data_IF_183192217405
#
_entry.id   IF_183192217405
#
_cell.length_a   1.000
_cell.length_b   1.000
_cell.length_c   1.000
_cell.angle_alpha   90.00
_cell.angle_beta   90.00
_cell.angle_gamma   90.00
#
_symmetry.space_group_name_H-M   'P 1'
#
loop_
_entity.id
_entity.type
_entity.pdbx_description
1 polymer ?
#
# COMPACT_ATOMS: atom_id res chain seq x y z
N UNK A 1 -11.17 -6.07 22.53
CA UNK A 1 -9.60 -5.46 21.57
C UNK A 1 -9.77 -4.28 21.36
N UNK A 2 -8.41 -3.80 22.15
CA UNK A 2 -7.79 -2.61 22.53
C UNK A 2 -7.83 -1.48 21.03
N UNK A 3 -8.50 -0.47 20.77
CA UNK A 3 -7.75 0.79 20.17
C UNK A 3 -6.29 1.06 19.98
N UNK A 4 -5.21 0.37 21.14
CA UNK A 4 -4.55 0.21 21.07
C UNK A 4 -2.80 -0.36 20.30
N UNK A 5 -3.59 -1.44 20.06
CA UNK A 5 -3.43 -2.47 18.60
C UNK A 5 -3.13 -1.92 17.22
N UNK A 6 -3.48 -0.25 16.97
CA UNK A 6 -3.28 0.04 15.79
C UNK A 6 -2.08 0.83 15.27
N UNK A 7 -1.76 0.80 14.16
CA UNK A 7 -0.51 1.16 13.75
C UNK A 7 -0.94 2.60 12.98
N UNK A 8 -0.59 3.63 13.24
CA UNK A 8 -0.76 4.55 12.01
C UNK A 8 0.46 5.26 11.24
N UNK A 9 0.37 5.04 9.56
CA UNK A 9 0.84 5.57 9.08
C UNK A 9 0.94 6.72 8.82
N UNK A 10 1.54 8.00 8.39
CA UNK A 10 1.50 9.18 7.64
C UNK A 10 2.74 9.49 6.97
N UNK A 11 2.18 9.90 5.83
CA UNK A 11 3.20 10.17 4.71
C UNK A 11 2.89 11.71 4.14
N UNK A 12 2.65 13.10 5.03
CA UNK A 12 2.53 14.05 3.96
C UNK A 12 3.42 14.52 3.70
N UNK A 13 4.12 14.49 4.70
CA UNK A 13 5.36 15.84 4.66
C UNK A 13 6.24 14.53 3.41
N UNK A 14 6.13 13.06 3.03
CA UNK A 14 6.78 12.49 2.09
C UNK A 14 6.56 12.70 0.32
N UNK A 15 5.41 13.45 0.38
CA UNK A 15 4.71 13.82 -0.83
C UNK A 15 5.44 14.68 -1.29
N UNK A 16 6.61 15.31 -1.04
CA UNK A 16 7.44 17.06 -1.92
C UNK A 16 7.98 15.79 -2.59
N UNK A 17 8.01 16.25 -3.94
CA UNK A 17 8.77 15.90 -4.73
C UNK A 17 9.40 17.11 -6.28
N UNK A 18 10.58 16.91 -6.32
CA UNK A 18 10.85 17.91 -7.28
C UNK A 18 11.16 17.36 -8.54
N UNK A 19 10.10 17.80 -9.71
CA UNK A 19 9.76 17.47 -10.73
C UNK A 19 11.07 16.99 -10.94
N UNK A 20 11.77 15.72 -11.82
CA UNK A 20 12.41 15.56 -12.65
C UNK A 20 12.05 15.53 -14.02
N UNK A 21 13.03 16.11 -14.51
CA UNK A 21 12.89 16.18 -16.12
C UNK A 21 14.01 15.91 -16.87
N UNK A 22 13.82 14.97 -17.90
CA UNK A 22 14.65 14.40 -19.04
C UNK A 22 14.46 14.52 -19.88
N UNK A 23 15.05 15.29 -20.92
CA UNK A 23 14.95 15.48 -22.33
C UNK A 23 16.26 15.52 -23.26
N UNK A 24 16.12 14.57 -24.66
CA UNK A 24 17.78 14.76 -25.26
C UNK A 24 17.41 16.32 -25.77
N UNK A 25 16.57 16.87 -25.86
CA UNK A 25 16.76 17.89 -26.48
C UNK A 25 16.68 19.32 -25.68
N UNK A 26 17.94 20.14 -25.73
CA UNK A 26 17.36 21.54 -24.69
C UNK A 26 16.63 22.12 -25.36
N UNK A 27 15.98 22.93 -26.13
CA UNK A 27 14.83 23.81 -25.98
C UNK A 27 13.69 23.19 -25.48
N UNK A 28 13.73 21.91 -25.66
CA UNK A 28 12.34 21.00 -24.93
C UNK A 28 12.66 21.21 -23.43
N UNK A 29 13.77 21.04 -22.84
CA UNK A 29 14.15 21.14 -21.51
C UNK A 29 13.52 22.58 -20.92
N UNK A 30 14.08 23.55 -21.93
CA UNK A 30 13.31 24.83 -21.11
C UNK A 30 12.00 24.92 -21.38
N UNK A 31 11.26 24.23 -22.40
CA UNK A 31 10.21 24.92 -22.76
C UNK A 31 9.54 24.11 -21.67
N UNK A 32 9.89 22.95 -21.04
CA UNK A 32 9.14 21.93 -20.03
C UNK A 32 9.30 22.14 -18.59
N UNK A 33 10.83 23.21 -18.27
CA UNK A 33 10.51 23.82 -17.56
C UNK A 33 9.88 24.61 -16.53
N UNK A 34 9.26 25.35 -17.73
CA UNK A 34 7.74 26.47 -17.58
C UNK A 34 6.56 25.38 -17.35
N UNK A 35 6.69 24.04 -17.21
CA UNK A 35 5.17 23.37 -17.56
C UNK A 35 5.00 22.51 -16.31
N UNK A 36 4.54 23.46 -15.42
CA UNK A 36 4.24 22.33 -14.09
C UNK A 36 3.19 21.60 -14.48
N UNK A 37 3.46 20.55 -13.90
CA UNK A 37 2.00 19.73 -13.51
C UNK A 37 1.24 20.17 -12.81
N UNK A 38 0.17 20.98 -13.18
CA UNK A 38 -0.53 21.25 -12.57
C UNK A 38 -1.62 20.01 -11.73
N UNK A 39 -1.05 18.99 -11.25
CA UNK A 39 -2.21 17.85 -10.39
C UNK A 39 -1.97 18.13 -8.96
N UNK A 40 -3.31 18.31 -8.62
CA UNK A 40 -2.89 18.29 -6.53
C UNK A 40 -2.77 16.60 -6.19
N UNK A 41 -1.89 16.92 -5.45
CA UNK A 41 -1.55 15.14 -4.66
C UNK A 41 -2.22 15.34 -3.79
N UNK A 42 -2.93 14.25 -3.48
CA UNK A 42 -3.80 13.55 -2.27
C UNK A 42 -2.94 12.84 -1.27
N UNK A 43 -3.10 11.88 -0.40
CA UNK A 43 -2.11 11.13 0.53
C UNK A 43 -3.85 10.76 1.30
N UNK A 44 -4.19 9.41 1.38
CA UNK A 44 -5.20 9.19 2.33
C UNK A 44 -4.39 8.69 3.81
N UNK A 45 -5.04 8.96 5.40
CA UNK A 45 -4.50 8.60 6.22
C UNK A 45 -4.81 6.87 6.45
N UNK A 46 -3.92 5.97 6.54
CA UNK A 46 -3.59 4.93 6.59
C UNK A 46 -3.68 3.97 8.09
N UNK A 47 -4.41 3.31 8.88
CA UNK A 47 -4.01 2.73 9.81
C UNK A 47 -4.32 1.21 10.02
N UNK A 48 -3.88 0.45 10.62
CA UNK A 48 -4.31 -0.76 10.68
C UNK A 48 -3.66 -1.79 11.83
N UNK A 49 -4.24 -2.77 11.84
CA UNK A 49 -4.06 -3.79 12.99
C UNK A 49 -2.80 -4.92 12.95
N UNK A 50 -2.46 -5.43 13.48
CA UNK A 50 -1.61 -6.11 12.88
C UNK A 50 -1.91 -7.45 12.54
N UNK A 51 -0.78 -8.01 11.41
CA UNK A 51 -1.14 -9.11 10.49
C UNK A 51 -1.91 -10.45 11.15
N UNK A 52 -2.81 -11.31 11.30
CA UNK A 52 -3.47 -12.34 12.03
C UNK A 52 -3.54 -13.42 11.19
N UNK A 53 -3.89 -14.31 11.73
CA UNK A 53 -4.32 -15.85 11.03
C UNK A 53 -5.89 -16.38 11.55
N UNK A 54 -6.55 -16.77 10.64
CA UNK A 54 -7.90 -17.28 11.51
C UNK A 54 -8.14 -18.79 10.48
N UNK A 55 -8.82 -19.79 11.50
CA UNK A 55 -9.05 -20.48 10.25
C UNK A 55 -10.55 -20.70 9.89
N UNK A 56 -11.25 -20.46 8.33
CA UNK A 56 -12.22 -20.30 7.96
C UNK A 56 -12.94 -21.07 7.01
N UNK A 57 -14.01 -21.92 7.29
CA UNK A 57 -14.93 -22.76 6.62
C UNK A 57 -15.14 -21.97 4.88
N UNK A 58 -14.82 -22.25 3.93
CA UNK A 58 -14.91 -21.34 2.66
C UNK A 58 -15.37 -22.45 2.12
N UNK A 59 -16.47 -22.18 1.35
CA UNK A 59 -17.35 -22.95 0.52
C UNK A 59 -16.96 -23.48 -0.93
N UNK A 60 -16.70 -24.44 -1.35
CA UNK A 60 -16.07 -24.81 -3.09
C UNK A 60 -17.10 -24.93 -4.16
N UNK A 61 -16.40 -24.79 -4.97
CA UNK A 61 -17.53 -24.83 -6.47
C UNK A 61 -18.01 -26.38 -6.35
N UNK A 62 -17.69 -27.77 -5.81
CA UNK A 62 -18.39 -28.77 -5.27
C UNK A 62 -19.47 -28.60 -4.48
N UNK A 63 -19.87 -27.30 -3.66
CA UNK A 63 -20.40 -27.41 -2.57
C UNK A 63 -20.05 -28.00 -0.93
N UNK A 64 -18.84 -28.50 -1.15
CA UNK A 64 -18.48 -28.94 0.46
C UNK A 64 -17.84 -27.53 0.52
N UNK A 65 -17.58 -28.17 1.75
CA UNK A 65 -17.18 -26.68 2.94
C UNK A 65 -15.27 -26.93 3.15
N UNK A 66 -14.47 -26.11 2.45
CA UNK A 66 -12.94 -26.64 3.24
C UNK A 66 -12.72 -25.68 4.38
N UNK A 67 -12.15 -26.36 5.32
CA UNK A 67 -11.58 -25.44 6.14
C UNK A 67 -10.15 -24.86 5.92
N UNK A 68 -9.89 -23.78 5.56
CA UNK A 68 -8.62 -22.92 4.90
C UNK A 68 -8.42 -21.97 6.14
N UNK A 69 -6.98 -21.76 6.28
CA UNK A 69 -5.73 -20.51 7.18
C UNK A 69 -6.32 -19.53 6.33
N UNK A 70 -7.44 -18.22 6.53
CA UNK A 70 -6.61 -17.65 6.17
C UNK A 70 -5.81 -16.20 7.11
N UNK A 71 -5.02 -15.50 6.05
CA UNK A 71 -4.08 -14.85 6.61
C UNK A 71 -4.93 -12.98 6.34
N UNK A 72 -5.03 -12.28 7.38
CA UNK A 72 -5.72 -11.09 7.42
C UNK A 72 -5.45 -9.77 8.34
N UNK A 73 -5.44 -8.57 7.36
CA UNK A 73 -4.76 -7.46 7.84
C UNK A 73 -5.95 -6.56 8.16
N UNK A 74 -7.14 -6.07 9.36
CA UNK A 74 -8.09 -5.11 9.46
C UNK A 74 -7.21 -3.50 9.28
N UNK A 75 -7.78 -2.84 8.62
CA UNK A 75 -6.95 -1.53 8.62
C UNK A 75 -8.20 -0.21 8.36
N UNK A 76 -7.50 0.78 8.68
CA UNK A 76 -8.72 2.10 8.61
C UNK A 76 -8.12 3.19 7.37
N UNK A 77 -9.47 3.48 6.81
CA UNK A 77 -8.65 4.72 5.71
C UNK A 77 -9.82 6.10 6.36
N UNK A 78 -9.21 7.14 5.87
CA UNK A 78 -9.98 8.19 6.25
C UNK A 78 -9.47 9.13 5.49
N UNK A 79 -10.04 10.01 5.10
CA UNK A 79 -9.71 11.34 4.36
C UNK A 79 -9.45 12.34 5.56
N UNK A 80 -8.43 12.89 5.58
CA UNK A 80 -8.55 13.79 6.53
C UNK A 80 -8.16 15.28 5.33
N UNK A 81 -8.75 15.27 4.27
CA UNK A 81 -8.40 16.64 3.13
C UNK A 81 -7.62 17.13 3.13
N UNK A 82 -6.32 16.69 3.68
CA UNK A 82 -4.90 17.36 3.49
C UNK A 82 -4.09 16.71 1.71
N UNK A 83 -3.40 17.90 1.45
CA UNK A 83 -3.03 17.58 -0.16
C UNK A 83 -1.91 18.59 -0.37
N UNK A 84 -1.04 18.45 -1.22
CA UNK A 84 -0.68 19.44 -2.09
C UNK A 84 -0.89 19.62 -3.55
N UNK A 85 -1.05 21.28 -3.61
CA UNK A 85 -1.23 22.02 -5.01
C UNK A 85 -0.15 22.34 -5.68
N UNK A 86 -0.08 23.03 -6.53
CA UNK A 86 0.58 23.96 -6.95
C UNK A 86 -0.11 25.17 -7.11
N UNK A 87 1.07 26.02 -6.65
CA UNK A 87 0.82 27.63 -6.42
C UNK A 87 1.62 28.44 -7.30
N UNK A 88 0.75 29.27 -8.08
CA UNK A 88 1.73 30.22 -9.01
C UNK A 88 2.28 31.16 -8.39
N UNK A 89 3.32 31.64 -8.97
CA UNK A 89 4.10 32.85 -8.16
C UNK A 89 3.99 33.77 -9.14
N UNK A 90 4.10 35.54 -8.46
CA UNK A 90 3.86 36.19 -9.38
C UNK A 90 5.67 36.27 -10.85
N UNK A 91 6.45 35.58 -11.02
CA UNK A 91 7.27 35.50 -11.60
C UNK A 91 6.68 33.88 -12.45
N UNK A 92 5.61 33.88 -12.90
CA UNK A 92 5.06 32.81 -13.65
C UNK A 92 5.45 31.13 -12.91
N UNK A 93 6.15 31.08 -12.00
CA UNK A 93 6.84 29.83 -11.11
C UNK A 93 5.70 29.38 -10.25
N UNK A 94 5.80 28.30 -10.05
CA UNK A 94 4.69 27.53 -9.08
C UNK A 94 5.36 26.70 -7.71
N UNK A 95 5.42 27.14 -6.91
CA UNK A 95 5.66 26.12 -5.58
C UNK A 95 4.65 25.97 -5.22
N UNK A 96 4.73 24.12 -4.78
CA UNK A 96 4.56 23.62 -3.76
C UNK A 96 3.47 24.25 -2.48
N UNK A 97 2.43 24.26 -2.50
CA UNK A 97 1.37 24.42 -1.07
C UNK A 97 0.45 23.44 -0.60
N UNK A 98 0.13 23.70 0.49
CA UNK A 98 -0.94 22.79 1.16
C UNK A 98 -2.20 23.13 0.82
N UNK A 99 -3.23 22.30 -0.01
CA UNK A 99 -4.45 21.93 -0.41
C UNK A 99 -5.31 21.38 0.77
N UNK A 100 -5.95 21.24 0.26
CA UNK A 100 -7.53 20.61 0.78
C UNK A 100 -7.75 20.40 -0.07
N UNK A 101 -8.71 18.84 -0.16
CA UNK A 101 -8.79 17.75 -1.08
C UNK A 101 -10.21 17.48 -0.69
N UNK A 102 -11.62 17.35 -2.14
CA UNK A 102 -12.78 17.41 -1.44
C UNK A 102 -12.79 15.70 -1.13
N UNK A 103 -13.68 14.91 -1.78
CA UNK A 103 -14.45 14.17 -1.36
C UNK A 103 -13.19 12.82 -2.29
N UNK A 104 -13.14 11.75 -1.94
CA UNK A 104 -11.95 10.84 -2.51
C UNK A 104 -12.32 9.26 -2.44
N UNK A 105 -12.41 8.67 -3.21
CA UNK A 105 -12.54 7.24 -3.44
C UNK A 105 -10.75 6.38 -2.93
N UNK A 106 -11.30 5.26 -1.88
CA UNK A 106 -10.21 4.54 -1.67
C UNK A 106 -9.96 3.33 -2.38
N UNK A 107 -9.72 2.77 -3.95
CA UNK A 107 -9.58 1.81 -4.46
C UNK A 107 -8.62 0.38 -3.72
N UNK A 108 -8.40 0.01 -3.01
CA UNK A 108 -7.48 -0.57 -2.28
C UNK A 108 -6.51 -1.56 -2.89
N UNK A 109 -5.55 -2.11 -3.29
CA UNK A 109 -5.22 -3.05 -3.83
C UNK A 109 -3.29 -3.26 -2.59
N UNK A 110 -4.02 -4.75 -1.90
CA UNK A 110 -2.80 -5.20 -1.30
C UNK A 110 -2.26 -6.30 -2.19
N UNK A 111 -1.00 -6.27 -1.49
CA UNK A 111 0.08 -7.57 -2.49
C UNK A 111 1.00 -7.62 -1.03
N UNK A 112 0.69 -8.76 -0.56
CA UNK A 112 1.40 -9.71 0.05
C UNK A 112 2.81 -10.69 -0.84
N UNK A 113 3.92 -10.21 -0.27
CA UNK A 113 5.37 -10.57 -1.09
C UNK A 113 6.00 -11.31 -0.37
N UNK A 114 6.54 -12.65 -0.49
CA UNK A 114 7.16 -13.41 0.65
C UNK A 114 8.75 -12.69 0.18
N UNK A 115 9.40 -12.65 0.74
CA UNK A 115 11.15 -12.09 0.80
C UNK A 115 12.31 -13.33 1.37
N UNK A 116 11.56 -14.78 1.15
CA UNK A 116 12.60 -15.58 1.80
C UNK A 116 13.40 -16.09 0.57
N UNK A 117 14.86 -16.46 1.13
CA UNK A 117 15.88 -16.91 -0.43
C UNK A 117 15.79 -18.41 0.58
N UNK A 118 16.09 -19.13 -0.91
CA UNK A 118 16.06 -20.47 -1.02
C UNK A 118 17.75 -20.63 -0.12
N UNK A 119 17.95 -22.18 0.33
CA UNK A 119 19.07 -22.57 0.39
C UNK A 119 20.58 -22.25 -0.07
N UNK A 120 20.04 -21.79 -1.35
CA UNK A 120 21.67 -21.25 -2.31
C UNK A 120 21.38 -19.63 -2.33
N UNK A 121 20.78 -18.59 -1.21
CA UNK A 121 20.53 -17.45 -0.97
C UNK A 121 19.70 -17.37 -2.22
N UNK A 122 19.04 -17.88 -3.17
CA UNK A 122 18.20 -16.85 -4.07
C UNK A 122 17.28 -17.04 -3.85
N UNK A 123 16.71 -15.26 -3.81
CA UNK A 123 15.28 -15.20 -3.75
C UNK A 123 14.05 -15.77 -3.85
N UNK A 124 13.50 -16.53 -3.48
CA UNK A 124 12.09 -16.98 -3.99
C UNK A 124 10.91 -16.19 -3.39
N UNK A 125 10.47 -15.23 -4.31
CA UNK A 125 9.03 -14.23 -4.20
C UNK A 125 8.24 -15.13 -4.66
N UNK A 126 7.39 -14.87 -3.66
CA UNK A 126 5.61 -15.63 -4.15
C UNK A 126 4.67 -14.09 -3.61
N UNK A 127 3.76 -14.27 -4.63
CA UNK A 127 3.34 -12.76 -4.38
C UNK A 127 1.79 -13.83 -4.55
N UNK A 128 0.57 -12.73 -3.10
CA UNK A 128 -0.67 -13.17 -3.26
C UNK A 128 -1.54 -11.84 -3.22
N UNK A 129 -2.27 -12.05 -3.74
CA UNK A 129 -3.11 -10.65 -3.88
C UNK A 129 -4.56 -11.35 -2.64
N UNK A 130 -4.76 -9.66 -2.66
CA UNK A 130 -5.95 -9.59 -1.79
C UNK A 130 -7.29 -10.41 -2.14
N UNK A 131 -8.08 -11.34 -1.62
CA UNK A 131 -9.25 -11.90 -1.94
C UNK A 131 -10.50 -11.61 -1.23
N UNK A 132 -11.28 -11.86 -1.43
CA UNK A 132 -12.73 -11.60 -1.45
C UNK A 132 -13.31 -13.10 -0.44
N UNK A 133 -13.12 -13.04 0.50
CA UNK A 133 -13.91 -13.71 1.21
C UNK A 133 -15.31 -13.61 2.08
N UNK A 134 -16.60 -13.88 1.99
CA UNK A 134 -17.29 -13.19 2.91
C UNK A 134 -17.47 -14.23 3.72
N UNK A 135 -17.36 -15.40 3.71
CA UNK A 135 -17.45 -16.50 4.65
C UNK A 135 -16.44 -16.14 6.32
N UNK A 136 -15.12 -15.42 5.73
CA UNK A 136 -14.32 -14.95 6.44
C UNK A 136 -15.22 -13.86 7.74
N UNK A 137 -15.29 -12.49 6.69
CA UNK A 137 -15.82 -11.68 6.92
C UNK A 137 -16.25 -11.36 8.32
N UNK A 138 -17.51 -12.55 9.16
CA UNK A 138 -17.89 -12.20 10.65
C UNK A 138 -17.44 -12.85 11.39
N UNK A 139 -16.43 -13.83 11.21
CA UNK A 139 -15.83 -14.37 12.38
C UNK A 139 -14.18 -12.76 12.43
N UNK A 140 -13.83 -12.76 11.27
CA UNK A 140 -13.26 -11.36 11.75
C UNK A 140 -13.43 -10.11 12.68
N UNK A 141 -14.69 -9.60 12.14
CA UNK A 141 -15.62 -8.77 12.85
C UNK A 141 -15.70 -8.79 14.15
N UNK A 142 -16.43 -10.21 14.35
CA UNK A 142 -16.55 -10.30 15.67
C UNK A 142 -15.83 -10.06 16.80
N UNK A 143 -14.15 -10.33 15.80
CA UNK A 143 -12.59 -10.36 16.67
C UNK A 143 -12.60 -8.98 17.08
N UNK A 144 -12.16 -8.35 15.72
CA UNK A 144 -11.18 -7.09 15.32
C UNK A 144 -12.10 -5.92 15.77
N UNK A 145 -13.36 -5.62 15.37
CA UNK A 145 -14.17 -4.70 15.52
C UNK A 145 -15.90 -4.91 15.51
N UNK A 146 -16.02 -5.76 16.98
CA UNK A 146 -17.46 -6.23 17.45
C UNK A 146 -18.16 -5.06 17.10
N UNK A 147 -17.98 -3.78 17.40
CA UNK A 147 -19.59 -2.87 17.12
C UNK A 147 -19.02 -2.28 15.89
N UNK A 148 -18.31 -2.44 15.08
CA UNK A 148 -18.29 -1.58 14.16
C UNK A 148 -18.51 -2.17 12.69
N UNK A 149 -18.99 -1.60 11.36
CA UNK A 149 -18.93 -2.72 10.12
C UNK A 149 -17.06 -2.42 9.35
N UNK A 150 -17.42 -4.04 9.14
CA UNK A 150 -15.73 -4.38 8.17
C UNK A 150 -16.21 -4.46 6.78
N UNK A 151 -15.92 -4.04 6.01
CA UNK A 151 -15.88 -4.07 4.68
C UNK A 151 -14.56 -5.47 3.96
N UNK A 152 -15.24 -5.88 2.54
CA UNK A 152 -14.04 -6.24 1.94
C UNK A 152 -13.33 -5.05 0.94
N UNK A 153 -12.54 -5.33 0.31
CA UNK A 153 -11.45 -4.31 -0.38
C UNK A 153 -12.40 -4.01 -1.66
N UNK A 154 -13.73 -4.54 -2.33
CA UNK A 154 -14.44 -4.65 -3.12
C UNK A 154 -15.67 -3.22 -2.18
N UNK A 155 -16.16 -3.41 -1.48
CA UNK A 155 -16.94 -2.62 -0.65
C UNK A 155 -15.95 -1.22 -0.36
N UNK A 156 -14.84 -1.28 0.04
CA UNK A 156 -14.44 -0.04 0.52
C UNK A 156 -14.28 1.25 -0.52
N UNK A 157 -14.15 0.05 -2.03
CA UNK A 157 -13.93 1.04 -3.20
C UNK A 157 -14.66 1.66 -3.29
N UNK A 158 -16.45 1.21 -3.35
CA UNK A 158 -18.04 1.69 -3.31
C UNK A 158 -18.16 3.51 -2.49
N UNK A 159 -17.39 3.60 -1.35
CA UNK A 159 -17.30 4.41 -0.28
C UNK A 159 -16.68 5.47 -0.61
N UNK A 160 -16.85 6.88 -0.69
CA UNK A 160 -17.29 8.25 -1.04
C UNK A 160 -16.41 8.62 0.53
N UNK A 161 -15.07 8.90 0.81
CA UNK A 161 -14.59 9.45 1.71
C UNK A 161 -14.18 11.01 1.79
N UNK A 162 -15.69 11.28 3.03
CA UNK A 162 -15.75 13.18 3.03
C UNK A 162 -14.16 13.44 3.69
N UNK A 163 -13.74 14.63 3.45
CA UNK A 163 -12.54 15.41 4.60
C UNK A 163 -13.43 15.54 5.97
N UNK A 164 -12.49 14.54 6.96
CA UNK A 164 -12.92 15.05 8.10
C UNK A 164 -11.79 15.44 9.02
N UNK A 165 -12.03 16.63 9.53
CA UNK A 165 -11.19 17.34 10.19
C UNK A 165 -10.89 17.10 11.82
N UNK A 166 -9.97 16.56 12.00
CA UNK A 166 -9.71 16.50 13.83
C UNK A 166 -9.31 14.81 13.70
N UNK A 167 -8.94 14.65 15.30
CA UNK A 167 -8.94 13.61 15.47
C UNK A 167 -10.04 12.64 15.71
N UNK A 168 -11.26 13.15 15.48
CA UNK A 168 -12.18 11.92 15.33
C UNK A 168 -12.47 10.79 14.90
N UNK A 169 -13.06 9.41 15.63
CA UNK A 169 -12.86 8.48 15.38
C UNK A 169 -13.75 8.04 13.86
N UNK A 170 -13.26 9.13 12.88
CA UNK A 170 -14.14 8.46 11.70
C UNK A 170 -13.11 7.15 10.84
N UNK A 171 -13.72 7.56 9.49
CA UNK A 171 -13.02 7.04 8.35
C UNK A 171 -13.84 5.51 8.49
N UNK A 172 -13.32 4.49 7.36
CA UNK A 172 -13.88 3.11 6.73
C UNK A 172 -12.94 2.38 7.46
N UNK A 173 -13.43 1.04 7.57
CA UNK A 173 -12.68 0.00 8.20
C UNK A 173 -12.96 -0.91 7.49
N UNK A 174 -11.90 -1.52 6.67
CA UNK A 174 -11.70 -2.63 5.81
C UNK A 174 -10.95 -3.54 6.04
N UNK A 175 -10.60 -5.01 5.12
CA UNK A 175 -10.15 -6.35 5.10
C UNK A 175 -9.48 -6.64 4.69
N UNK A 176 -7.70 -6.64 4.39
CA UNK A 176 -7.33 -7.31 3.46
C UNK A 176 -7.66 -8.77 3.40
N UNK A 177 -7.51 -9.88 2.69
CA UNK A 177 -7.66 -11.22 3.12
C UNK A 177 -6.48 -12.41 2.30
N UNK A 178 -5.80 -12.69 2.58
CA UNK A 178 -4.81 -14.29 1.81
C UNK A 178 -5.00 -15.50 2.15
N UNK A 179 -6.18 -16.40 1.05
CA UNK A 179 -5.75 -17.32 1.37
C UNK A 179 -4.36 -18.43 0.33
N UNK A 180 -4.31 -19.76 0.77
CA UNK A 180 -3.49 -20.06 0.31
C UNK A 180 -2.23 -19.48 0.25
N UNK A 181 -1.31 -18.91 1.55
CA UNK A 181 -0.48 -18.39 1.99
C UNK A 181 0.48 -19.65 2.27
N UNK A 182 1.68 -20.20 1.45
CA UNK A 182 2.70 -20.36 2.17
C UNK A 182 3.00 -20.90 3.81
N UNK A 183 3.16 -21.81 4.58
CA UNK A 183 2.94 -21.76 5.71
C UNK A 183 4.17 -21.79 6.15
N UNK A 184 5.60 -21.93 5.38
CA UNK A 184 7.05 -21.58 5.56
C UNK A 184 7.44 -20.28 5.33
N UNK A 185 6.45 -18.93 5.30
CA UNK A 185 6.79 -17.67 4.87
C UNK A 185 7.32 -17.36 6.16
N UNK A 186 8.67 -16.76 6.19
CA UNK A 186 9.48 -16.18 7.76
C UNK A 186 9.27 -14.73 7.38
N UNK A 187 9.59 -14.19 6.52
CA UNK A 187 9.65 -12.68 5.71
C UNK A 187 9.16 -12.24 4.90
N UNK A 188 8.41 -11.36 4.89
CA UNK A 188 7.38 -11.06 3.73
C UNK A 188 6.84 -9.22 4.24
N UNK A 189 6.57 -8.54 3.05
CA UNK A 189 5.85 -7.29 2.94
C UNK A 189 4.53 -7.16 2.57
N UNK A 190 3.74 -6.26 2.49
CA UNK A 190 2.33 -6.10 2.09
C UNK A 190 2.56 -4.88 1.81
N UNK A 191 2.42 -4.66 0.38
CA UNK A 191 2.54 -2.96 -0.64
C UNK A 191 0.39 -3.02 -0.13
N UNK A 192 0.33 -1.64 -0.24
CA UNK A 192 -1.01 -1.10 -0.24
C UNK A 192 -1.00 -0.35 -1.01
N UNK A 193 -1.78 0.03 -2.13
CA UNK A 193 -1.69 0.76 -3.47
C UNK A 193 -2.88 1.71 -2.94
N UNK A 194 -3.44 2.75 -3.76
CA UNK A 194 -4.17 3.37 -3.69
C UNK A 194 -4.56 4.62 -2.65
N UNK A 195 -3.75 4.52 -1.68
CA UNK A 195 -3.67 5.44 -0.67
C UNK A 195 -3.20 7.20 -1.40
N UNK A 196 -2.60 7.12 -2.28
CA UNK A 196 -2.18 8.34 -3.52
C UNK A 196 -2.16 8.40 -4.88
N UNK A 197 -2.34 9.32 -5.06
CA UNK A 197 -2.29 9.79 -6.67
C UNK A 197 -0.99 9.82 -7.19
N UNK A 198 -0.19 10.22 -6.15
CA UNK A 198 0.98 9.75 -6.56
C UNK A 198 1.52 8.92 -7.16
N UNK A 199 2.47 9.12 -8.32
CA UNK A 199 2.92 8.70 -9.67
C UNK A 199 4.76 9.36 -9.70
N UNK A 200 5.34 8.38 -10.75
CA UNK A 200 6.55 8.85 -11.18
C UNK A 200 6.72 8.27 -12.85
N UNK A 201 7.33 8.84 -13.50
CA UNK A 201 7.92 7.89 -15.10
C UNK A 201 9.18 7.20 -14.93
N UNK A 202 9.39 6.54 -15.69
CA UNK A 202 10.55 6.01 -15.53
C UNK A 202 10.90 5.07 -16.94
N UNK A 203 11.73 6.12 -18.00
CA UNK A 203 12.06 5.84 -18.93
C UNK A 203 13.31 4.75 -19.29
N UNK A 204 12.64 3.95 -19.96
CA UNK A 204 14.04 2.88 -20.26
C UNK A 204 14.52 3.04 -21.01
N UNK A 205 15.82 3.18 -20.75
CA UNK A 205 17.42 3.48 -21.36
C UNK A 205 17.22 3.12 -22.92
N UNK A 206 17.34 3.38 -23.78
CA UNK A 206 17.67 3.06 -25.46
C UNK A 206 16.34 2.24 -25.92
N UNK A 207 14.77 2.91 -25.30
CA UNK A 207 13.70 2.34 -26.19
C UNK A 207 13.16 2.99 -26.67
N UNK A 208 13.04 4.56 -26.62
CA UNK A 208 12.40 5.74 -27.50
C UNK A 208 13.82 5.97 -28.22
N UNK A 209 13.30 6.57 -29.27
CA UNK A 209 14.42 6.80 -30.94
C UNK A 209 13.33 7.81 -31.12
N UNK A 210 14.06 8.79 -31.77
CA UNK A 210 13.36 9.80 -32.08
C UNK A 210 12.12 9.64 -33.59
N UNK A 211 11.81 10.10 -33.44
CA UNK A 211 9.80 9.56 -34.86
C UNK A 211 9.00 7.90 -33.90
N UNK A 212 9.61 7.66 -32.69
CA UNK A 212 8.45 6.81 -32.29
C UNK A 212 7.33 7.64 -31.43
N UNK A 213 6.27 6.85 -31.14
CA UNK A 213 5.28 7.65 -30.28
C UNK A 213 5.58 8.31 -29.32
N UNK A 214 4.91 9.02 -28.88
CA UNK A 214 5.24 9.77 -27.19
C UNK A 214 4.85 8.79 -26.09
N UNK A 215 5.98 8.61 -25.41
CA UNK A 215 5.54 7.92 -24.46
C UNK A 215 6.21 6.17 -24.25
N UNK A 216 6.72 5.61 -26.04
CA UNK A 216 7.15 4.57 -26.13
C UNK A 216 8.80 4.02 -24.85
N UNK A 217 8.73 3.01 -24.55
CA UNK A 217 9.50 2.65 -23.23
C UNK A 217 9.29 3.52 -21.95
N UNK A 218 8.24 4.28 -21.44
CA UNK A 218 8.02 4.93 -20.98
C UNK A 218 6.70 4.13 -19.72
N UNK A 219 7.64 3.53 -18.51
CA UNK A 219 6.73 3.64 -17.35
C UNK A 219 6.15 4.07 -16.49
N UNK A 220 4.54 4.04 -16.10
CA UNK A 220 4.31 4.71 -14.82
C UNK A 220 4.37 4.01 -13.57
N UNK A 221 5.50 4.17 -13.14
CA UNK A 221 5.12 4.07 -11.74
C UNK A 221 4.34 4.17 -10.07
N UNK A 222 3.59 4.15 -9.66
CA UNK A 222 2.66 4.29 -8.68
C UNK A 222 3.14 4.51 -7.49
N UNK A 223 2.93 5.42 -6.50
CA UNK A 223 3.42 5.12 -5.14
C UNK A 223 2.64 4.53 -4.03
N UNK A 224 3.35 3.57 -3.72
CA UNK A 224 2.65 2.25 -2.66
C UNK A 224 3.40 2.40 -1.47
N UNK A 225 2.82 2.07 -0.46
CA UNK A 225 2.82 2.09 0.95
C UNK A 225 3.28 0.71 1.32
N UNK A 226 4.43 0.63 1.53
CA UNK A 226 5.20 -1.62 1.71
C UNK A 226 5.66 -1.20 3.20
N UNK A 227 4.78 -2.18 3.85
CA UNK A 227 5.04 -2.40 5.52
C UNK A 227 5.51 -4.02 5.75
N UNK A 228 6.49 -3.65 6.41
CA UNK A 228 7.20 -5.15 6.79
C UNK A 228 6.64 -5.85 7.70
N UNK A 229 7.06 -6.77 7.67
CA UNK A 229 6.37 -8.12 8.54
C UNK A 229 7.50 -9.33 8.70
N UNK A 230 7.52 -9.77 10.03
CA UNK A 230 8.05 -11.33 9.82
C UNK A 230 7.50 -12.44 10.99
N UNK A 231 7.76 -13.84 10.84
CA UNK A 231 7.62 -14.62 11.79
C UNK A 231 8.51 -15.04 12.34
N UNK A 232 8.74 -15.18 13.47
CA UNK A 232 9.80 -16.12 14.42
C UNK A 232 9.77 -17.16 14.94
N UNK A 233 9.34 -18.07 13.32
CA UNK A 233 9.01 -19.76 13.66
C UNK A 233 10.08 -20.10 12.59
N UNK A 234 10.18 -21.35 13.30
CA UNK A 234 11.10 -22.62 12.20
C UNK A 234 9.85 -23.37 11.55
N UNK A 235 9.77 -24.15 10.10
CA UNK A 235 8.97 -24.97 9.93
C UNK A 235 8.62 -26.05 10.82
N UNK A 236 8.86 -26.55 12.33
CA UNK A 236 8.33 -26.92 12.86
C UNK A 236 7.13 -26.42 13.75
N UNK A 237 7.43 -24.74 13.66
CA UNK A 237 6.05 -23.97 14.53
C UNK A 237 5.30 -23.55 13.52
N UNK A 238 4.35 -24.52 12.64
CA UNK A 238 3.82 -24.46 11.40
C UNK A 238 2.26 -23.61 12.09
N UNK A 239 1.89 -23.57 13.73
CA UNK A 239 1.25 -23.24 14.38
C UNK A 239 1.67 -21.73 14.79
N UNK A 240 2.49 -21.12 14.67
CA UNK A 240 2.99 -20.31 15.04
C UNK A 240 2.41 -18.40 14.72
N UNK A 241 1.14 -18.30 15.50
CA UNK A 241 0.27 -17.25 15.21
C UNK A 241 0.95 -15.84 14.86
N UNK A 242 2.22 -16.02 16.08
CA UNK A 242 3.04 -14.94 15.81
C UNK A 242 3.38 -13.64 14.71
N UNK A 243 2.86 -12.73 13.99
CA UNK A 243 3.57 -11.83 13.25
C UNK A 243 3.99 -10.92 13.28
N UNK A 244 5.22 -10.48 13.60
CA UNK A 244 5.87 -9.43 14.16
C UNK A 244 6.02 -8.20 12.71
N UNK A 245 5.58 -6.67 13.40
CA UNK A 245 5.36 -5.99 12.52
C UNK A 245 7.08 -5.20 12.99
N UNK A 246 7.62 -4.88 11.33
CA UNK A 246 9.02 -4.27 11.11
C UNK A 246 9.70 -5.52 10.59
N UNK A 247 10.93 -5.07 10.19
CA UNK A 247 11.90 -6.25 9.44
C UNK A 247 12.46 -6.78 10.74
N UNK A 248 12.67 -7.94 10.36
CA UNK A 248 13.36 -9.10 11.25
C UNK A 248 14.65 -8.22 12.07
N UNK A 249 15.55 -8.40 12.99
CA UNK A 249 16.81 -7.93 13.32
C UNK A 249 18.00 -8.70 12.31
N UNK A 250 18.53 -7.97 11.89
CA UNK A 250 19.74 -8.14 10.93
C UNK A 250 19.48 -8.06 9.85
N UNK A 251 18.22 -8.55 9.00
CA UNK A 251 17.41 -8.96 7.55
C UNK A 251 16.67 -7.74 6.87
N UNK A 252 17.49 -6.62 7.42
CA UNK A 252 16.64 -5.12 7.12
C UNK A 252 16.88 -5.17 5.46
N UNK A 253 18.23 -5.77 4.63
CA UNK A 253 18.52 -5.95 3.76
C UNK A 253 17.00 -6.48 2.16
N UNK A 254 16.36 -7.56 3.18
CA UNK A 254 15.39 -8.05 2.39
C UNK A 254 14.35 -7.42 2.09
N UNK A 255 13.85 -6.48 3.14
CA UNK A 255 13.44 -5.66 2.79
C UNK A 255 13.56 -4.05 1.71
N UNK A 256 14.98 -4.03 1.55
CA UNK A 256 15.37 -2.68 0.50
C UNK A 256 15.04 -1.39 1.80
N UNK A 257 15.22 -1.89 2.88
CA UNK A 257 15.30 -0.80 4.13
C UNK A 257 16.39 -0.53 5.14
N UNK A 258 16.23 0.34 5.75
CA UNK A 258 17.38 0.16 7.10
C UNK A 258 16.64 -0.35 7.95
N UNK A 259 17.94 -0.32 8.87
CA UNK A 259 17.63 -1.70 9.84
C UNK A 259 16.63 -0.50 10.83
N UNK A 260 15.33 -1.40 11.65
CA UNK A 260 14.27 -0.70 12.26
C UNK A 260 13.39 -0.17 11.52
N UNK A 261 13.16 0.15 10.28
CA UNK A 261 12.46 0.86 9.14
C UNK A 261 11.28 -0.42 9.36
N UNK A 262 10.38 -0.15 9.79
CA UNK A 262 9.33 -0.63 9.93
C UNK A 262 8.19 -0.99 8.45
N UNK A 263 8.38 0.47 7.65
CA UNK A 263 7.42 0.61 6.45
C UNK A 263 8.17 1.59 5.77
N UNK A 264 8.06 2.06 4.36
CA UNK A 264 8.41 2.82 3.38
C UNK A 264 7.92 3.00 2.28
N UNK A 265 7.52 4.27 1.29
CA UNK A 265 7.11 4.60 0.26
C UNK A 265 7.60 4.00 -0.85
N UNK A 266 7.43 3.30 -1.24
CA UNK A 266 8.37 2.86 -2.64
C UNK A 266 7.31 3.09 -3.97
N UNK A 267 7.93 3.21 -5.10
CA UNK A 267 7.64 3.42 -6.64
C UNK A 267 7.45 2.41 -7.29
N UNK A 268 6.77 1.13 -7.62
CA UNK A 268 6.17 0.74 -8.40
C UNK A 268 4.97 0.65 -9.25
#
# INVERSE_FOLDING_TARGET
VSVRDMVEVRAHAELEREPFLTTKSRTLFYMAQSIHFRRELWCLEFSFKPLRMTYVDVPQLSGKMQRKLVWYMVYRVRNTGAGLGPKELADGTFATQEGSHAELQFVPHFLLTSLDRDSRGKSVRKAYLDRILPAAIPTIQRRELPQGRLLNSAQVAEVVLAPESGRAVGGVWGVAMWEDVDPEIDFFSVQVGGLTNAYQWQDEAGEYQLGDPLGKGRRLRHRKLQLNFWRPGDSYAEDEREIRYGPAPGKADLYGTAEGVAYQWIYR
#
